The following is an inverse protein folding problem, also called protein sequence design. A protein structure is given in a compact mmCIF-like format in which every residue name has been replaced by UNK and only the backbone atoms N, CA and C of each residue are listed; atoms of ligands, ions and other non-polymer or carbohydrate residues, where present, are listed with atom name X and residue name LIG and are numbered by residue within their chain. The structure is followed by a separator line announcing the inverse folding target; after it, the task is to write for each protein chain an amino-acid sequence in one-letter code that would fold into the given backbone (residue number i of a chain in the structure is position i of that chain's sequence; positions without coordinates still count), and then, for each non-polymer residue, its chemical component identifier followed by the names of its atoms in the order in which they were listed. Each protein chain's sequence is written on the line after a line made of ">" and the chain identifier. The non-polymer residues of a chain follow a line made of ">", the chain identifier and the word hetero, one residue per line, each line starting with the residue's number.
data_IF_210283766021
#
_entry.id   IF_210283766021
#
_cell.length_a   1.000
_cell.length_b   1.000
_cell.length_c   1.000
_cell.angle_alpha   90.00
_cell.angle_beta   90.00
_cell.angle_gamma   90.00
#
_symmetry.space_group_name_H-M   'P 1'
#
loop_
_entity.id
_entity.type
_entity.pdbx_description
1 polymer ?
#
# COMPACT_ATOMS: atom_id res chain seq x y z
N UNK A 1 1.82 -13.08 1.06
CA UNK A 1 2.44 -13.32 2.48
C UNK A 1 3.34 -11.90 3.08
N UNK A 2 3.84 -11.72 1.94
CA UNK A 2 4.69 -10.45 2.27
C UNK A 2 4.07 -9.07 3.42
N UNK A 3 2.93 -9.12 3.35
CA UNK A 3 1.97 -8.44 3.79
C UNK A 3 1.63 -9.09 5.06
N UNK A 4 2.08 -9.90 5.59
CA UNK A 4 1.45 -10.83 6.78
C UNK A 4 1.79 -9.80 7.69
N UNK A 5 0.86 -9.70 8.94
CA UNK A 5 1.25 -9.06 9.99
C UNK A 5 2.63 -9.51 11.15
N UNK A 6 3.18 -10.97 10.81
CA UNK A 6 4.22 -11.38 11.59
C UNK A 6 5.39 -10.94 10.52
N UNK A 7 5.30 -10.45 9.26
CA UNK A 7 6.29 -10.14 8.62
C UNK A 7 6.58 -8.74 8.94
N UNK A 8 5.71 -7.84 8.60
CA UNK A 8 5.23 -6.62 9.42
C UNK A 8 5.91 -6.41 10.71
N UNK A 9 5.77 -6.98 11.98
CA UNK A 9 6.29 -7.00 12.76
C UNK A 9 7.48 -7.54 13.31
N UNK A 10 8.52 -7.75 12.49
CA UNK A 10 9.48 -7.81 12.15
C UNK A 10 10.46 -7.03 11.75
N UNK A 11 9.93 -6.14 10.80
CA UNK A 11 10.31 -4.94 10.23
C UNK A 11 9.92 -4.06 11.07
N UNK A 12 8.92 -3.93 12.27
CA UNK A 12 8.47 -2.32 12.55
C UNK A 12 10.00 -2.06 14.03
N UNK A 13 10.14 -3.33 14.17
CA UNK A 13 11.50 -3.43 15.20
C UNK A 13 12.57 -2.89 14.43
N UNK A 14 13.16 -3.00 13.53
CA UNK A 14 14.14 -2.64 12.65
C UNK A 14 13.82 -1.37 12.11
N UNK A 15 12.81 -0.65 12.08
CA UNK A 15 13.20 0.87 11.54
C UNK A 15 12.01 1.77 12.31
N UNK A 16 11.91 1.13 13.66
CA UNK A 16 10.95 1.80 14.53
C UNK A 16 9.53 2.06 13.76
N UNK A 17 9.11 3.10 14.40
CA UNK A 17 8.25 3.09 14.52
C UNK A 17 7.76 3.90 13.27
N UNK A 18 6.75 3.53 12.25
CA UNK A 18 6.01 3.82 11.22
C UNK A 18 5.96 2.68 9.85
N UNK A 19 6.56 1.69 10.38
CA UNK A 19 6.44 0.31 9.37
C UNK A 19 5.34 -0.53 8.95
N UNK A 20 4.08 0.16 9.65
CA UNK A 20 2.88 -0.74 10.14
C UNK A 20 2.42 -0.68 8.48
N UNK A 21 1.81 -1.89 8.73
CA UNK A 21 1.27 -2.25 7.44
C UNK A 21 -0.90 -2.69 7.72
N UNK A 22 -1.42 -2.10 7.77
CA UNK A 22 -3.04 -2.01 8.24
C UNK A 22 -3.60 -2.45 7.02
N UNK A 23 -4.71 -3.86 7.13
CA UNK A 23 -5.47 -4.57 5.84
C UNK A 23 -6.78 -4.38 6.80
N UNK A 24 -7.78 -3.91 6.33
CA UNK A 24 -8.91 -3.69 6.95
C UNK A 24 -9.54 -4.89 6.42
N UNK A 25 -10.85 -5.37 7.41
CA UNK A 25 -11.38 -6.38 7.13
C UNK A 25 -12.29 -6.73 5.77
N UNK A 26 -12.31 -7.74 5.40
CA UNK A 26 -12.60 -8.45 4.11
C UNK A 26 -12.07 -7.97 3.13
N UNK A 27 -11.09 -7.57 3.19
CA UNK A 27 -10.02 -6.77 2.11
C UNK A 27 -9.85 -8.20 1.05
N UNK A 28 -9.48 -8.42 -0.15
CA UNK A 28 -9.15 -9.52 -0.57
C UNK A 28 -7.64 -8.80 -1.21
N UNK A 29 -6.74 -9.46 -1.50
CA UNK A 29 -5.74 -9.38 -1.68
C UNK A 29 -5.31 -10.35 -2.62
N UNK A 30 -4.57 -9.84 -3.99
CA UNK A 30 -4.00 -11.08 -5.47
C UNK A 30 -2.99 -11.68 -4.81
N UNK A 31 -2.63 -11.93 -5.95
CA UNK A 31 -1.50 -13.01 -5.94
C UNK A 31 -0.24 -12.02 -6.27
N UNK A 32 1.17 -12.09 -5.53
CA UNK A 32 2.05 -11.20 -6.31
C UNK A 32 1.67 -9.87 -5.81
N UNK A 33 0.81 -9.18 -5.19
CA UNK A 33 0.96 -7.70 -4.59
C UNK A 33 2.01 -7.69 -3.37
N UNK A 34 2.46 -6.31 -3.44
CA UNK A 34 3.60 -6.22 -2.78
C UNK A 34 3.38 -4.67 -1.94
N UNK A 35 3.81 -4.70 -0.98
CA UNK A 35 3.23 -3.36 -0.47
C UNK A 35 4.68 -2.95 0.52
N UNK A 36 5.24 -2.33 0.12
CA UNK A 36 5.93 -1.56 1.16
C UNK A 36 6.24 -0.34 1.82
N UNK A 37 7.02 -0.47 3.22
CA UNK A 37 7.07 0.58 3.85
C UNK A 37 8.13 1.21 4.12
N UNK A 38 9.65 0.66 3.66
CA UNK A 38 10.68 1.32 3.91
C UNK A 38 10.75 2.45 2.29
N UNK A 39 11.68 3.41 2.59
CA UNK A 39 11.67 4.21 1.51
C UNK A 39 13.17 4.96 1.94
N UNK A 40 14.08 5.09 1.01
CA UNK A 40 15.35 5.73 1.22
C UNK A 40 15.71 6.70 0.82
N UNK A 41 16.43 7.82 1.34
CA UNK A 41 16.56 9.49 0.81
C UNK A 41 16.68 9.61 -0.48
N UNK A 42 15.96 10.16 -0.62
CA UNK A 42 16.39 10.86 -2.66
C UNK A 42 17.63 11.26 -2.57
N UNK A 43 18.37 11.96 -1.62
CA UNK A 43 19.61 12.50 -1.94
C UNK A 43 20.69 11.54 -2.15
N UNK A 44 21.25 11.08 -2.54
CA UNK A 44 22.57 10.32 -2.43
C UNK A 44 23.50 10.02 -1.64
N UNK A 45 23.79 11.51 -1.07
CA UNK A 45 24.53 11.52 0.39
C UNK A 45 24.09 11.06 1.46
N UNK A 46 22.83 11.49 1.56
CA UNK A 46 22.19 11.47 2.68
C UNK A 46 21.81 9.57 2.68
N UNK A 47 21.31 9.12 1.39
CA UNK A 47 21.20 7.32 1.18
C UNK A 47 22.44 6.69 1.49
N UNK A 48 24.18 7.38 1.45
CA UNK A 48 25.14 6.63 1.61
C UNK A 48 25.51 6.28 2.82
N UNK A 49 24.54 7.07 4.20
CA UNK A 49 24.67 6.60 5.81
C UNK A 49 23.72 6.02 6.01
N UNK A 50 23.14 5.19 5.19
CA UNK A 50 22.46 4.37 5.37
C UNK A 50 21.03 4.18 6.05
N UNK A 51 20.48 5.56 5.78
CA UNK A 51 19.30 6.04 6.36
C UNK A 51 18.55 5.45 5.94
N UNK A 52 16.82 5.40 6.77
CA UNK A 52 16.02 4.38 6.05
C UNK A 52 15.37 4.96 6.91
N UNK A 53 13.82 5.55 6.19
CA UNK A 53 12.66 5.64 6.42
C UNK A 53 11.71 5.03 6.26
N UNK A 54 10.41 4.35 7.35
CA UNK A 54 9.76 3.97 7.22
C UNK A 54 7.92 4.69 7.35
N UNK A 55 7.11 3.86 6.34
CA UNK A 55 5.98 4.83 6.05
C UNK A 55 4.56 3.86 6.01
N UNK A 56 4.26 3.73 7.17
CA UNK A 56 3.09 3.03 7.03
C UNK A 56 1.85 2.87 6.02
N UNK A 57 1.51 1.81 5.65
CA UNK A 57 0.25 1.79 4.58
C UNK A 57 -0.85 1.45 5.40
N UNK A 58 -1.78 1.80 4.64
CA UNK A 58 -3.50 1.49 5.33
C UNK A 58 -3.92 1.25 4.15
N UNK A 59 -4.63 -0.09 4.46
CA UNK A 59 -5.68 -0.44 2.96
C UNK A 59 -7.04 -0.91 3.91
N UNK A 60 -8.03 -0.16 3.80
CA UNK A 60 -9.27 -0.59 3.82
C UNK A 60 -9.98 -1.06 4.12
N UNK A 61 -11.38 -1.54 4.83
CA UNK A 61 -12.10 -2.75 4.61
C UNK A 61 -12.86 -2.94 3.01
N UNK A 62 -12.98 -3.71 3.03
CA UNK A 62 -13.61 -4.24 1.76
C UNK A 62 -13.28 -4.11 0.34
N UNK A 63 -11.68 -3.64 0.34
CA UNK A 63 -11.08 -3.33 -0.75
C UNK A 63 -10.77 -4.89 -1.48
N UNK A 64 -10.46 -4.66 -2.84
CA UNK A 64 -10.12 -5.46 -3.46
C UNK A 64 -8.67 -4.94 -4.33
N UNK A 65 -7.60 -5.49 -3.72
CA UNK A 65 -6.34 -5.18 -4.60
C UNK A 65 -5.89 -6.51 -5.58
N UNK A 66 -5.92 -6.26 -6.36
CA UNK A 66 -5.59 -6.53 -7.37
C UNK A 66 -4.02 -7.59 -7.71
N UNK A 67 -3.93 -8.86 -8.83
CA UNK A 67 -2.63 -9.31 -8.12
C UNK A 67 -1.31 -8.35 -9.08
N UNK A 68 -0.45 -8.58 -8.36
CA UNK A 68 0.90 -7.87 -8.78
C UNK A 68 0.66 -6.28 -8.72
N UNK A 69 -0.24 -5.42 -8.23
CA UNK A 69 -0.08 -4.43 -7.64
C UNK A 69 0.89 -4.26 -6.78
N UNK A 70 1.60 -2.75 -6.72
CA UNK A 70 2.32 -2.51 -6.39
C UNK A 70 1.50 -1.39 -4.87
N UNK A 71 1.75 -0.94 -3.91
CA UNK A 71 1.89 -0.14 -2.96
C UNK A 71 2.91 0.89 -2.40
N UNK A 72 3.36 1.91 -2.64
CA UNK A 72 4.50 2.24 -2.10
C UNK A 72 4.30 2.87 -1.09
N UNK A 73 4.90 3.17 0.07
CA UNK A 73 4.94 3.53 1.51
C UNK A 73 4.55 4.93 1.29
N UNK A 74 4.04 4.82 2.59
CA UNK A 74 2.77 5.45 3.09
C UNK A 74 1.70 6.13 2.51
N UNK A 75 1.14 5.22 1.43
CA UNK A 75 -0.23 5.47 0.96
C UNK A 75 -1.39 4.76 1.96
N UNK A 76 -2.18 5.35 1.57
CA UNK A 76 -4.09 4.90 2.39
C UNK A 76 -4.83 4.94 1.37
N UNK A 77 -5.08 3.61 1.56
CA UNK A 77 -6.18 3.50 0.47
C UNK A 77 -7.90 3.16 1.25
N UNK A 78 -8.80 3.88 0.89
CA UNK A 78 -9.89 3.91 1.44
C UNK A 78 -10.56 2.74 1.70
N UNK A 79 -12.06 2.88 2.22
CA UNK A 79 -12.28 1.20 1.91
C UNK A 79 -13.57 1.39 0.85
N UNK A 80 -13.62 0.02 0.39
CA UNK A 80 -14.42 -0.56 -0.61
C UNK A 80 -13.58 0.08 -2.03
N UNK A 81 -12.27 0.30 -1.89
CA UNK A 81 -11.59 0.48 -3.07
C UNK A 81 -11.92 -0.89 -3.80
N UNK A 82 -10.98 -0.60 -5.14
CA UNK A 82 -10.69 -1.80 -6.32
C UNK A 82 -9.51 -0.90 -7.07
N UNK A 83 -8.46 -1.47 -6.70
CA UNK A 83 -6.69 -1.42 -7.42
C UNK A 83 -6.75 -2.31 -8.11
N UNK A 84 -6.31 -1.90 -9.48
CA UNK A 84 -6.26 -3.26 -10.45
C UNK A 84 -4.77 -3.61 -10.85
N UNK A 85 -5.15 -5.36 -11.71
CA UNK A 85 -4.26 -5.49 -11.14
C UNK A 85 -2.91 -5.03 -12.07
N UNK A 86 -1.49 -5.45 -11.49
CA UNK A 86 -0.42 -4.37 -11.92
C UNK A 86 -0.42 -3.01 -11.74
N UNK A 87 -0.86 -2.29 -11.00
CA UNK A 87 -1.21 -0.68 -10.70
C UNK A 87 -0.06 -0.70 -9.55
N UNK A 88 0.74 0.28 -9.88
CA UNK A 88 1.20 1.22 -8.56
C UNK A 88 0.73 2.53 -8.41
N UNK A 89 0.71 2.27 -7.15
CA UNK A 89 -0.16 3.07 -6.10
C UNK A 89 0.86 3.93 -5.15
N UNK A 90 1.49 5.16 -6.12
CA UNK A 90 2.15 6.18 -4.97
C UNK A 90 0.92 6.98 -4.44
N UNK A 91 -0.09 7.14 -4.16
CA UNK A 91 -0.52 8.41 -3.69
C UNK A 91 -1.36 7.65 -2.80
N UNK A 92 -2.40 8.52 -1.86
CA UNK A 92 -3.50 8.29 -1.24
C UNK A 92 -5.20 7.85 -2.36
N UNK A 93 -5.75 6.84 -1.91
CA UNK A 93 -7.27 6.76 -2.71
C UNK A 93 -8.34 6.72 -1.86
N UNK A 94 -9.45 8.08 -2.28
CA UNK A 94 -9.91 7.80 -1.13
C UNK A 94 -11.16 6.71 -1.63
N UNK A 95 -12.14 6.46 -0.53
CA UNK A 95 -12.72 5.33 -0.69
C UNK A 95 -13.71 5.38 -1.78
N UNK A 96 -14.49 4.27 -1.87
CA UNK A 96 -15.55 4.32 -2.45
C UNK A 96 -14.60 4.50 -4.69
N UNK A 97 -13.24 4.13 -4.50
CA UNK A 97 -13.01 4.45 -6.00
C UNK A 97 -12.28 3.34 -6.98
N UNK A 98 -12.15 3.28 -7.89
CA UNK A 98 -11.66 2.14 -8.27
C UNK A 98 -10.24 2.76 -9.49
N UNK A 99 -8.99 2.67 -9.02
CA UNK A 99 -7.97 3.11 -9.39
C UNK A 99 -7.29 1.96 -10.43
N UNK A 100 -6.84 2.40 -11.08
CA UNK A 100 -5.43 1.35 -11.93
C UNK A 100 -4.41 2.28 -12.28
N UNK A 101 -3.38 1.33 -13.08
CA UNK A 101 -2.37 2.16 -14.01
C UNK A 101 -0.83 2.16 -12.81
N UNK A 102 -0.33 3.06 -13.67
CA UNK A 102 1.27 3.18 -13.45
C UNK A 102 1.90 4.66 -13.54
N UNK A 103 1.90 5.40 -13.14
CA UNK A 103 1.25 5.64 -11.48
C UNK A 103 -0.84 5.54 -11.54
N UNK A 104 -1.32 4.36 -10.00
CA UNK A 104 -2.79 4.58 -10.51
C UNK A 104 -3.37 5.95 -10.09
N UNK A 105 -4.31 5.63 -11.02
CA UNK A 105 -5.22 6.75 -11.08
C UNK A 105 -6.44 7.05 -10.96
N UNK A 106 -7.17 7.11 -10.35
CA UNK A 106 -8.70 6.97 -9.55
C UNK A 106 -9.51 6.92 -11.35
N UNK A 107 -9.78 6.25 -11.90
CA UNK A 107 -10.99 6.27 -13.24
C UNK A 107 -12.46 6.15 -12.89
N UNK A 108 -13.09 5.84 -11.84
CA UNK A 108 -14.26 5.99 -11.47
C UNK A 108 -14.74 5.61 -10.12
N UNK A 109 -15.45 6.11 -9.60
CA UNK A 109 -16.50 5.70 -8.59
C UNK A 109 -16.54 3.83 -8.63
N UNK A 110 -16.58 3.48 -7.11
CA UNK A 110 -17.41 1.93 -6.82
C UNK A 110 -18.52 2.27 -6.56
N UNK A 111 -19.55 2.66 -7.27
CA UNK A 111 -20.26 2.87 -6.77
C UNK A 111 -21.54 1.71 -6.61
N UNK A 112 -22.23 0.88 -5.52
CA UNK A 112 -22.63 0.09 -5.42
C UNK A 112 -24.21 0.31 -4.97
N UNK A 113 -25.10 -0.20 -6.01
CA UNK A 113 -26.32 0.39 -5.58
C UNK A 113 -27.06 -1.00 -5.17
N UNK A 114 -27.78 -0.99 -4.13
CA UNK A 114 -28.57 -2.13 -3.23
C UNK A 114 -30.02 -2.17 -3.99
#
# INVERSE_FOLDING_TARGET
>A
QGYSSAASDVYKRQFLDGGYITVGAYTLIGPCVQIYTPQHPFDYLERRVEQEYAYPVTIGEDCWIGGGAVICPGVTIGDRCIIGAGSVVTKDIPSDCVAVGNPAKVIRKNDIKK
#
